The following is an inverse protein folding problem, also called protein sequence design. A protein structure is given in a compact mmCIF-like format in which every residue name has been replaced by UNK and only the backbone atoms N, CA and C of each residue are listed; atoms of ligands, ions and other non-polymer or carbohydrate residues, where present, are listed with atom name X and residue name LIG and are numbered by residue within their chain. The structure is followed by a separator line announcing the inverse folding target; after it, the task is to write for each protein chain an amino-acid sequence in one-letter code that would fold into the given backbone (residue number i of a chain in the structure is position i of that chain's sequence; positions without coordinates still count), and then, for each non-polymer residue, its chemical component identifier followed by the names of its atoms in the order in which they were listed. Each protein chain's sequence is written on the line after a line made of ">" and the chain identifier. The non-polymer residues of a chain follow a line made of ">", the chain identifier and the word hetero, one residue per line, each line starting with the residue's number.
data_IF_724909030060
#
_entry.id   IF_724909030060
#
_cell.length_a   1.000
_cell.length_b   1.000
_cell.length_c   1.000
_cell.angle_alpha   90.00
_cell.angle_beta   90.00
_cell.angle_gamma   90.00
#
_symmetry.space_group_name_H-M   'P 1'
#
loop_
_entity.id
_entity.type
_entity.pdbx_description
1 polymer ?
#
# COMPACT_ATOMS: atom_id res chain seq x y z
N UNK A 1 -12.22 -26.11 -10.23
CA UNK A 1 -13.08 -24.96 -9.52
C UNK A 1 -12.06 -24.78 -8.74
N UNK A 2 -11.39 -23.44 -8.09
CA UNK A 2 -10.87 -22.72 -7.15
C UNK A 2 -11.89 -22.58 -5.70
N UNK A 3 -11.67 -23.41 -4.36
CA UNK A 3 -12.85 -22.66 -3.71
C UNK A 3 -11.50 -21.91 -2.35
N UNK A 4 -11.88 -20.64 -2.06
CA UNK A 4 -11.23 -20.37 -0.78
C UNK A 4 -10.93 -19.03 -0.90
N UNK A 5 -10.20 -18.10 -0.09
CA UNK A 5 -9.90 -16.73 0.22
C UNK A 5 -9.22 -15.93 -0.58
N UNK A 6 -9.31 -15.62 -2.03
CA UNK A 6 -8.25 -15.14 -2.48
C UNK A 6 -7.19 -14.27 -1.87
N UNK A 7 -7.58 -13.42 -1.14
CA UNK A 7 -7.34 -12.61 -0.23
C UNK A 7 -8.35 -11.76 0.98
N UNK A 8 -7.71 -10.72 1.66
CA UNK A 8 -8.59 -9.95 2.14
C UNK A 8 -8.84 -8.75 1.91
N UNK A 9 -10.24 -8.11 2.43
CA UNK A 9 -10.72 -7.12 1.70
C UNK A 9 -10.70 -6.21 2.96
N UNK A 10 -10.43 -4.73 3.13
CA UNK A 10 -11.00 -3.51 3.83
C UNK A 10 -11.64 -2.37 3.69
N UNK A 11 -13.36 -3.49 4.66
CA UNK A 11 -14.66 -2.37 4.17
C UNK A 11 -14.42 -1.10 5.13
N UNK A 12 -13.77 -1.40 6.20
CA UNK A 12 -14.39 -0.30 7.41
C UNK A 12 -13.56 0.70 6.90
N UNK A 13 -12.51 0.68 6.51
CA UNK A 13 -11.84 2.28 6.32
C UNK A 13 -12.80 3.44 6.27
N UNK A 14 -11.92 4.28 6.87
CA UNK A 14 -12.86 5.51 6.96
C UNK A 14 -11.63 6.20 5.72
N UNK A 15 -12.14 7.85 5.31
CA UNK A 15 -11.99 8.47 4.31
C UNK A 15 -10.36 8.92 4.61
N UNK A 16 -10.01 9.45 5.70
CA UNK A 16 -8.36 9.40 6.21
C UNK A 16 -7.61 7.77 5.88
N UNK A 17 -8.29 6.59 6.71
CA UNK A 17 -7.10 5.65 6.00
C UNK A 17 -7.46 5.21 4.75
N UNK A 18 -8.31 5.20 3.71
CA UNK A 18 -8.49 5.07 2.08
C UNK A 18 -7.36 6.15 1.65
N UNK A 19 -7.58 7.32 1.97
CA UNK A 19 -6.42 8.72 1.55
C UNK A 19 -5.09 8.30 2.05
N UNK A 20 -4.41 7.53 3.12
CA UNK A 20 -3.41 7.37 3.75
C UNK A 20 -2.45 6.02 2.86
N UNK A 21 -3.70 4.81 2.71
CA UNK A 21 -3.19 4.22 1.93
C UNK A 21 -2.77 3.95 0.45
N UNK A 22 -3.10 5.18 -0.11
CA UNK A 22 -2.98 6.06 -1.46
C UNK A 22 -1.76 6.50 -1.83
N UNK A 23 -1.39 7.34 -0.48
CA UNK A 23 -0.54 8.42 -0.45
C UNK A 23 0.58 7.19 0.24
N UNK A 24 0.48 7.36 1.44
CA UNK A 24 2.02 6.61 2.32
C UNK A 24 2.06 5.31 1.89
N UNK A 25 1.49 4.62 1.39
CA UNK A 25 1.90 3.06 0.75
C UNK A 25 1.67 2.83 -0.67
N UNK A 26 0.69 3.23 -1.08
CA UNK A 26 0.38 3.05 -2.77
C UNK A 26 1.85 4.06 -3.47
N UNK A 27 1.53 5.00 -3.16
CA UNK A 27 2.53 5.68 -4.33
C UNK A 27 4.18 5.91 -4.28
N UNK A 28 4.58 6.00 -2.63
CA UNK A 28 6.22 5.57 -2.72
C UNK A 28 6.40 4.04 -3.24
N UNK A 29 4.98 3.24 -2.95
CA UNK A 29 5.61 1.71 -3.60
C UNK A 29 5.34 1.91 -5.39
N UNK A 30 4.74 2.35 -5.57
CA UNK A 30 4.27 2.43 -7.17
C UNK A 30 5.81 3.28 -7.85
N UNK A 31 6.29 4.42 -7.18
CA UNK A 31 7.56 4.95 -7.73
C UNK A 31 8.99 4.23 -7.37
N UNK A 32 9.48 3.69 -6.10
CA UNK A 32 10.36 2.90 -6.23
C UNK A 32 10.45 0.97 -6.67
N UNK A 33 9.18 0.76 -7.05
CA UNK A 33 9.27 -0.43 -7.75
C UNK A 33 9.27 -0.25 -8.87
N UNK A 34 8.31 0.67 -9.35
CA UNK A 34 8.71 0.83 -10.85
C UNK A 34 9.81 1.65 -11.23
N UNK A 35 11.15 2.35 -10.56
CA UNK A 35 12.01 2.39 -11.22
C UNK A 35 13.43 0.81 -11.03
N UNK A 36 12.76 0.34 -9.90
CA UNK A 36 13.38 -1.54 -9.89
C UNK A 36 13.08 -2.43 -11.00
N UNK A 37 12.02 -2.14 -11.56
CA UNK A 37 11.40 -2.90 -12.69
C UNK A 37 11.71 -2.32 -13.71
N UNK A 38 12.05 -1.46 -13.42
CA UNK A 38 12.90 -0.65 -15.47
C UNK A 38 14.41 -1.11 -15.23
N UNK A 39 15.00 -0.84 -14.06
CA UNK A 39 16.34 -1.67 -13.89
C UNK A 39 16.45 -2.80 -13.75
N UNK A 40 15.91 -3.27 -13.94
CA UNK A 40 15.83 -5.08 -13.85
C UNK A 40 15.36 -5.54 -15.58
N UNK A 41 14.39 -4.84 -16.04
CA UNK A 41 14.09 -5.56 -17.14
C UNK A 41 15.66 -4.67 -18.11
N UNK A 42 16.00 -3.77 -18.07
CA UNK A 42 17.16 -3.56 -18.60
C UNK A 42 18.07 -4.51 -18.74
N UNK A 43 18.45 -4.97 -17.75
CA UNK A 43 19.39 -6.05 -17.27
C UNK A 43 19.11 -7.40 -17.63
N UNK A 44 18.05 -7.91 -17.72
CA UNK A 44 17.27 -8.78 -17.92
C UNK A 44 17.32 -9.41 -19.36
N UNK A 45 17.10 -7.93 -20.04
CA UNK A 45 17.13 -7.96 -22.15
C UNK A 45 18.43 -8.03 -22.33
N UNK A 46 19.68 -7.92 -21.27
CA UNK A 46 20.95 -8.05 -22.24
C UNK A 46 21.49 -9.58 -21.94
N UNK A 47 21.03 -10.36 -20.96
CA UNK A 47 21.21 -11.75 -21.43
C UNK A 47 20.59 -12.56 -20.64
N UNK A 48 20.59 -13.72 -21.07
CA UNK A 48 19.44 -14.78 -20.64
C UNK A 48 19.40 -15.65 -19.87
N UNK A 49 20.72 -15.48 -18.94
CA UNK A 49 21.08 -16.30 -17.91
C UNK A 49 20.79 -15.32 -16.79
N UNK A 50 21.24 -14.07 -16.98
CA UNK A 50 20.64 -12.91 -15.41
C UNK A 50 18.36 -13.36 -15.91
N UNK A 51 18.01 -12.67 -17.22
CA UNK A 51 16.68 -13.12 -17.13
C UNK A 51 16.18 -14.41 -16.08
N UNK A 52 16.51 -15.50 -16.54
CA UNK A 52 16.56 -16.92 -16.00
C UNK A 52 16.75 -16.48 -14.61
N UNK A 53 17.69 -15.98 -13.72
CA UNK A 53 17.88 -15.96 -12.35
C UNK A 53 16.96 -14.94 -11.47
N UNK A 54 16.63 -13.80 -12.60
CA UNK A 54 16.21 -12.73 -12.10
C UNK A 54 14.12 -12.59 -11.91
N UNK A 55 13.93 -13.76 -13.21
CA UNK A 55 12.37 -13.89 -13.61
C UNK A 55 11.28 -13.85 -12.29
N UNK A 56 11.93 -14.51 -11.34
CA UNK A 56 10.65 -14.72 -10.29
C UNK A 56 10.58 -13.49 -9.44
N UNK A 57 11.88 -12.66 -8.79
CA UNK A 57 12.23 -11.62 -8.39
C UNK A 57 11.20 -10.70 -9.38
N UNK A 58 11.68 -10.28 -10.26
CA UNK A 58 10.80 -9.46 -11.41
C UNK A 58 9.04 -9.67 -11.61
N UNK A 59 9.01 -10.73 -11.67
CA UNK A 59 7.48 -11.25 -11.05
C UNK A 59 6.96 -10.92 -10.00
N UNK A 60 7.23 -11.09 -8.75
CA UNK A 60 7.26 -10.92 -7.55
C UNK A 60 7.30 -9.02 -7.42
N UNK A 61 7.79 -8.27 -7.82
CA UNK A 61 8.12 -7.12 -7.92
C UNK A 61 7.03 -6.55 -8.62
N UNK A 62 6.89 -6.90 -9.28
CA UNK A 62 5.66 -6.37 -11.03
C UNK A 62 4.26 -6.64 -10.43
N UNK A 63 4.04 -7.65 -9.30
CA UNK A 63 2.64 -8.19 -9.00
C UNK A 63 2.27 -6.65 -7.70
N UNK A 64 3.09 -7.01 -7.04
CA UNK A 64 2.77 -5.56 -5.93
C UNK A 64 2.65 -4.39 -6.51
N UNK A 65 3.59 -3.85 -7.77
CA UNK A 65 3.87 -2.77 -8.05
C UNK A 65 2.52 -2.40 -9.17
N UNK A 66 2.02 -3.39 -10.31
CA UNK A 66 0.13 -3.65 -10.55
C UNK A 66 -0.33 -3.65 -9.88
N UNK A 67 -0.95 -4.33 -8.71
CA UNK A 67 -1.88 -4.29 -7.18
C UNK A 67 -2.02 -2.58 -7.12
N UNK A 68 -0.93 -2.09 -6.45
CA UNK A 68 -0.81 -0.95 -6.55
C UNK A 68 -1.46 0.26 -7.08
N UNK A 69 -0.91 0.27 -8.44
CA UNK A 69 -1.47 0.77 -9.88
C UNK A 69 -3.20 1.02 -9.40
N UNK A 70 -3.52 -0.76 -9.74
CA UNK A 70 -5.16 -0.72 -9.79
C UNK A 70 -5.83 -0.32 -8.61
N UNK A 71 -5.14 -0.56 -7.34
CA UNK A 71 -5.90 -0.24 -6.26
C UNK A 71 -6.11 1.25 -6.15
N UNK A 72 -5.04 2.09 -6.64
CA UNK A 72 -5.38 3.39 -6.34
C UNK A 72 -6.54 4.03 -7.42
N UNK A 73 -6.07 3.49 -9.08
CA UNK A 73 -7.08 3.32 -9.79
C UNK A 73 -8.56 2.75 -9.62
N UNK A 74 -8.85 2.08 -8.86
CA UNK A 74 -10.44 1.46 -8.70
C UNK A 74 -10.65 2.02 -7.48
N UNK A 75 -9.98 2.94 -6.51
CA UNK A 75 -10.04 4.33 -5.67
C UNK A 75 -10.92 5.40 -6.22
N UNK A 76 -10.41 5.84 -7.12
CA UNK A 76 -10.62 6.83 -8.33
C UNK A 76 -11.84 6.32 -8.78
N UNK A 77 -11.45 5.48 -9.87
CA UNK A 77 -12.93 5.39 -10.99
C UNK A 77 -14.28 5.25 -10.35
N UNK A 78 -13.83 4.43 -9.00
CA UNK A 78 -15.12 4.15 -8.73
C UNK A 78 -15.60 5.14 -7.14
N UNK A 79 -15.06 6.28 -6.97
CA UNK A 79 -15.46 7.47 -6.08
C UNK A 79 -15.58 6.72 -4.84
N UNK A 80 -14.39 5.64 -4.80
CA UNK A 80 -14.60 5.31 -3.16
C UNK A 80 -14.68 6.68 -1.95
N UNK A 81 -13.98 7.52 -2.57
CA UNK A 81 -13.64 8.53 -1.06
C UNK A 81 -14.78 9.00 -0.61
N UNK A 82 -15.94 9.07 -1.71
CA UNK A 82 -17.31 10.16 -1.82
C UNK A 82 -18.42 9.00 -1.31
N UNK A 83 -17.98 7.35 -1.94
CA UNK A 83 -18.82 6.79 -1.01
C UNK A 83 -18.64 6.62 0.33
N UNK A 84 -17.57 6.71 0.91
CA UNK A 84 -17.01 6.80 1.99
C UNK A 84 -17.31 7.83 2.96
N UNK A 85 -17.27 9.14 2.43
CA UNK A 85 -17.98 10.38 2.86
C UNK A 85 -19.14 10.82 3.37
N UNK A 86 -19.98 10.05 2.44
CA UNK A 86 -21.42 9.93 2.60
C UNK A 86 -21.78 8.91 3.84
N UNK A 87 -20.99 7.60 3.72
CA UNK A 87 -21.59 6.78 5.13
C UNK A 87 -20.53 7.27 6.35
N UNK A 88 -19.95 8.24 6.46
CA UNK A 88 -19.48 8.65 7.61
C UNK A 88 -20.23 9.48 8.21
N UNK A 89 -20.86 10.81 6.98
CA UNK A 89 -22.14 11.90 7.55
C UNK A 89 -23.29 11.01 8.21
N UNK A 90 -23.77 9.37 7.05
CA UNK A 90 -25.00 9.17 7.96
C UNK A 90 -24.75 8.22 9.32
N UNK A 91 -23.24 7.95 9.54
CA UNK A 91 -22.67 7.56 11.16
C UNK A 91 -22.93 8.90 11.76
N UNK A 92 -22.82 9.88 11.44
CA UNK A 92 -22.67 11.08 12.26
C UNK A 92 -24.06 11.71 12.78
N UNK A 93 -25.51 11.23 11.79
CA UNK A 93 -26.34 11.33 12.36
C UNK A 93 -27.14 10.10 13.18
N UNK A 94 -26.73 9.22 12.48
CA UNK A 94 -26.86 7.97 13.66
C UNK A 94 -26.05 8.42 15.19
N UNK A 95 -24.86 9.02 15.20
CA UNK A 95 -24.31 9.07 16.54
C UNK A 95 -25.24 10.13 17.49
N UNK A 96 -25.38 10.97 16.44
CA UNK A 96 -26.82 11.93 17.24
C UNK A 96 -27.57 11.48 17.76
N UNK A 97 -28.43 11.20 17.13
CA UNK A 97 -29.73 9.97 17.41
C UNK A 97 -29.22 9.26 18.79
N UNK A 98 -28.64 8.40 18.79
CA UNK A 98 -28.02 7.70 20.06
C UNK A 98 -27.50 8.54 21.22
N UNK A 99 -27.66 9.98 20.90
CA UNK A 99 -26.91 10.87 21.56
C UNK A 99 -25.56 9.74 22.85
N UNK A 100 -24.86 9.49 22.01
CA UNK A 100 -23.45 8.62 22.38
C UNK A 100 -22.07 9.35 22.13
N UNK A 101 -21.46 10.19 23.12
CA UNK A 101 -20.75 10.40 23.29
C UNK A 101 -18.89 10.13 22.12
N UNK A 102 -19.25 8.55 22.47
CA UNK A 102 -18.30 8.11 21.73
C UNK A 102 -18.54 7.83 20.32
N UNK A 103 -19.32 7.32 20.22
CA UNK A 103 -19.73 7.34 18.64
C UNK A 103 -19.88 8.83 18.03
N UNK A 104 -20.13 10.04 18.55
CA UNK A 104 -19.64 11.21 18.30
C UNK A 104 -18.14 11.61 17.56
N UNK A 105 -17.24 10.58 18.46
CA UNK A 105 -16.21 11.32 18.25
C UNK A 105 -15.01 10.52 17.75
N UNK A 106 -15.39 8.93 17.73
CA UNK A 106 -14.73 7.98 16.95
C UNK A 106 -14.07 8.49 15.40
N UNK A 107 -14.89 8.69 14.78
CA UNK A 107 -13.91 9.25 13.45
C UNK A 107 -13.00 10.41 13.40
N UNK A 108 -13.47 11.45 13.67
CA UNK A 108 -12.49 12.30 14.39
C UNK A 108 -11.44 12.01 15.16
N UNK A 109 -11.34 11.00 16.26
CA UNK A 109 -10.38 10.26 16.79
C UNK A 109 -9.17 9.49 15.71
N UNK A 110 -9.69 8.68 14.92
CA UNK A 110 -9.33 8.11 13.59
C UNK A 110 -8.78 9.52 12.88
N UNK A 111 -9.21 9.86 12.35
CA UNK A 111 -8.56 11.17 11.86
C UNK A 111 -7.48 11.63 12.07
N UNK A 112 -7.52 11.91 13.59
CA UNK A 112 -6.74 12.22 14.42
C UNK A 112 -5.00 11.85 14.08
N UNK A 113 -5.59 10.41 14.70
CA UNK A 113 -4.65 9.21 14.86
C UNK A 113 -3.94 8.82 13.05
N UNK A 114 -4.62 9.36 12.16
CA UNK A 114 -4.28 8.76 10.83
C UNK A 114 -3.28 10.33 10.51
N UNK A 115 -3.63 11.45 10.48
CA UNK A 115 -2.47 12.65 10.58
C UNK A 115 -1.43 12.61 10.87
N UNK A 116 -1.25 12.11 12.44
CA UNK A 116 0.09 11.52 13.19
C UNK A 116 0.99 10.67 12.55
N UNK A 117 -0.09 9.60 12.12
CA UNK A 117 0.70 8.24 11.53
C UNK A 117 1.14 8.38 10.05
N UNK A 118 0.39 9.10 9.29
CA UNK A 118 0.54 9.37 7.49
C UNK A 118 2.08 9.11 7.25
N UNK A 119 2.86 10.33 7.82
CA UNK A 119 4.32 10.85 7.50
C UNK A 119 4.91 9.58 7.80
N UNK A 120 5.06 9.04 9.37
CA UNK A 120 5.76 7.58 9.52
C UNK A 120 5.27 6.23 8.93
N UNK A 121 4.29 6.30 8.87
CA UNK A 121 4.08 5.44 7.19
C UNK A 121 4.39 5.36 6.11
N UNK A 122 4.50 6.35 5.48
CA UNK A 122 5.06 6.79 4.05
C UNK A 122 6.77 6.88 4.35
N UNK A 123 7.34 6.79 5.46
CA UNK A 123 8.76 7.00 5.64
C UNK A 123 8.87 5.57 5.89
N UNK A 124 8.17 4.70 6.57
CA UNK A 124 8.38 3.14 6.88
C UNK A 124 8.44 2.35 5.31
N UNK A 125 7.71 2.90 4.76
CA UNK A 125 7.32 2.23 3.29
C UNK A 125 8.27 2.49 2.08
N UNK A 126 8.71 3.76 2.59
CA UNK A 126 10.16 3.91 1.43
C UNK A 126 11.03 3.40 2.20
N UNK A 127 11.54 3.00 3.48
CA UNK A 127 12.12 2.33 4.16
C UNK A 127 12.47 1.30 3.38
N UNK A 128 11.46 0.26 3.94
CA UNK A 128 10.86 -1.00 3.53
C UNK A 128 11.22 -1.65 2.36
N UNK A 129 11.08 -0.50 1.42
CA UNK A 129 10.78 -0.77 -0.03
C UNK A 129 12.10 -0.85 -0.83
N UNK A 130 13.16 0.31 -0.15
CA UNK A 130 14.65 0.45 -0.80
C UNK A 130 15.60 -0.56 -0.33
N UNK A 131 15.08 -0.38 1.54
CA UNK A 131 16.19 -1.80 2.05
C UNK A 131 15.92 -2.81 1.91
N UNK A 132 14.87 -3.52 2.95
CA UNK A 132 14.33 -4.27 3.14
C UNK A 132 13.50 -5.34 2.11
N UNK A 133 13.12 -4.63 1.23
CA UNK A 133 12.18 -4.71 -0.05
C UNK A 133 13.41 -4.99 -1.28
N UNK A 134 14.63 -4.57 -0.93
CA UNK A 134 15.35 -4.65 -2.35
C UNK A 134 15.71 -5.71 -2.42
N UNK A 135 16.05 -6.38 -4.09
CA UNK A 135 16.04 -7.37 -4.53
C UNK A 135 17.27 -8.26 -3.84
N UNK A 136 18.27 -7.47 -3.78
CA UNK A 136 20.12 -7.64 -3.43
C UNK A 136 20.35 -7.03 -2.30
N UNK A 137 20.24 -5.89 -1.83
CA UNK A 137 20.69 -4.91 -0.72
C UNK A 137 20.86 -5.84 0.61
N UNK A 138 19.59 -6.35 0.56
CA UNK A 138 19.53 -7.05 2.33
C UNK A 138 19.96 -8.18 2.07
N UNK A 139 20.60 -8.93 0.72
CA UNK A 139 20.89 -10.09 1.00
C UNK A 139 22.58 -9.83 0.99
N UNK A 140 23.05 -8.60 0.72
CA UNK A 140 24.46 -8.32 0.53
C UNK A 140 25.28 -7.83 1.72
N UNK A 141 24.13 -6.86 2.70
CA UNK A 141 24.26 -6.64 4.00
C UNK A 141 24.17 -7.91 5.04
N UNK A 142 23.42 -8.43 4.99
CA UNK A 142 23.62 -9.89 6.26
C UNK A 142 24.82 -10.73 5.88
N UNK A 143 25.82 -10.79 3.98
CA UNK A 143 26.11 -11.64 4.41
C UNK A 143 27.96 -10.80 4.71
N UNK A 144 27.83 -9.62 4.50
CA UNK A 144 28.71 -9.24 5.41
C UNK A 144 28.71 -8.42 7.11
N UNK A 145 27.89 -9.02 7.03
CA UNK A 145 27.75 -9.23 9.15
C UNK A 145 27.85 -10.37 9.70
N UNK A 146 28.27 -11.36 8.56
CA UNK A 146 28.49 -12.89 8.87
C UNK A 146 30.03 -13.32 8.67
N UNK A 147 30.91 -11.87 8.73
CA UNK A 147 32.18 -12.10 8.51
C UNK A 147 32.79 -11.34 9.62
#
# INVERSE_FOLDING_TARGET
>A
MIMGFPGSTSRYLTVSEVKERMESENDPRIRIRGARLAVLKEVMNASDKIRIQYANKYAGSSNYWKNSIGMNRAIIDNDVLGTKAAQEAKFAEFAKEKNNADYATVVKKIDDLVAKTAPLNYQFTCLRETFFGAIEFGSVMLAKTRE
#
